data_IF_859302146109
#
_entry.id   IF_859302146109
#
_cell.length_a   1.000
_cell.length_b   1.000
_cell.length_c   1.000
_cell.angle_alpha   90.00
_cell.angle_beta   90.00
_cell.angle_gamma   90.00
#
_symmetry.space_group_name_H-M   'P 1'
#
loop_
_entity.id
_entity.type
_entity.pdbx_description
1 polymer ?
#
# COMPACT_ATOMS: atom_id res chain seq x y z
N UNK A 1 -22.33 27.51 -39.59
CA UNK A 1 -22.71 27.05 -38.31
C UNK A 1 -21.17 26.16 -37.34
N UNK A 2 -20.26 24.99 -38.19
CA UNK A 2 -19.46 24.44 -37.63
C UNK A 2 -18.28 25.51 -37.50
N UNK A 3 -17.78 26.50 -37.53
CA UNK A 3 -16.74 27.38 -36.96
C UNK A 3 -17.04 27.86 -35.47
N UNK A 4 -18.24 27.60 -35.03
CA UNK A 4 -18.94 28.04 -33.64
C UNK A 4 -18.65 26.85 -32.94
N UNK A 5 -18.42 25.70 -33.37
CA UNK A 5 -17.97 24.19 -32.52
C UNK A 5 -17.29 24.26 -32.24
N UNK A 6 -15.92 24.51 -33.36
CA UNK A 6 -14.58 24.09 -32.85
C UNK A 6 -14.23 25.09 -32.24
N UNK A 7 -14.88 26.71 -31.95
CA UNK A 7 -14.58 27.48 -30.56
C UNK A 7 -14.69 26.79 -29.31
N UNK A 8 -16.04 26.47 -29.54
CA UNK A 8 -16.43 25.83 -27.82
C UNK A 8 -15.90 24.65 -27.83
N UNK A 9 -15.22 23.78 -28.64
CA UNK A 9 -14.97 22.90 -28.43
C UNK A 9 -13.68 23.11 -27.69
N UNK A 10 -12.30 23.87 -28.69
CA UNK A 10 -11.52 24.79 -28.29
C UNK A 10 -11.21 24.90 -27.05
N UNK A 11 -12.61 25.83 -26.55
CA UNK A 11 -12.93 26.62 -25.16
C UNK A 11 -13.58 25.77 -23.97
N UNK A 12 -13.41 24.34 -24.27
CA UNK A 12 -14.02 23.22 -23.60
C UNK A 12 -12.43 22.80 -23.12
N UNK A 13 -11.79 22.33 -24.14
CA UNK A 13 -10.60 21.94 -23.66
C UNK A 13 -9.29 22.59 -22.84
N UNK A 14 -9.50 24.27 -23.30
CA UNK A 14 -8.76 25.06 -22.22
C UNK A 14 -9.69 24.94 -20.88
N UNK A 15 -10.85 25.12 -20.60
CA UNK A 15 -11.53 24.87 -19.07
C UNK A 15 -11.45 23.71 -18.30
N UNK A 16 -11.20 22.76 -18.82
CA UNK A 16 -10.11 21.60 -18.58
C UNK A 16 -9.07 21.34 -17.91
N UNK A 17 -8.12 22.24 -18.98
CA UNK A 17 -6.88 22.16 -18.45
C UNK A 17 -6.78 23.24 -17.07
N UNK A 18 -7.42 23.58 -16.62
CA UNK A 18 -7.44 24.35 -15.57
C UNK A 18 -7.70 24.34 -14.22
N UNK A 19 -8.30 23.06 -14.32
CA UNK A 19 -9.77 22.39 -13.01
C UNK A 19 -8.42 21.52 -12.42
N UNK A 20 -6.96 21.04 -12.49
CA UNK A 20 -6.45 20.21 -12.30
C UNK A 20 -6.58 20.36 -10.90
N UNK A 21 -7.22 19.55 -10.45
CA UNK A 21 -7.17 19.07 -8.73
C UNK A 21 -6.12 17.62 -8.83
N UNK A 22 -6.03 17.17 -9.62
CA UNK A 22 -5.21 15.59 -9.73
C UNK A 22 -4.06 16.00 -9.19
N UNK A 23 -3.04 15.27 -8.45
CA UNK A 23 -1.86 15.01 -7.89
C UNK A 23 -1.03 13.90 -7.66
N UNK A 24 0.16 13.69 -7.85
CA UNK A 24 0.98 12.54 -7.54
C UNK A 24 1.38 12.75 -6.89
N UNK A 25 1.51 11.34 -5.77
CA UNK A 25 2.35 11.04 -4.90
C UNK A 25 3.41 9.89 -5.03
N UNK A 26 4.56 10.04 -4.45
CA UNK A 26 6.10 8.73 -4.56
C UNK A 26 5.95 9.12 -2.84
N UNK A 27 5.16 8.05 -2.72
CA UNK A 27 6.09 7.02 -0.59
C UNK A 27 6.79 5.62 -0.93
N UNK A 28 7.88 5.80 -0.42
CA UNK A 28 9.32 5.30 0.27
C UNK A 28 9.15 4.78 1.43
N UNK A 29 9.26 3.60 1.78
CA UNK A 29 9.70 2.94 2.91
C UNK A 29 10.80 1.86 2.82
N UNK A 30 11.22 1.68 4.06
CA UNK A 30 12.34 0.83 4.64
C UNK A 30 11.55 0.27 6.48
N UNK A 31 11.93 -1.14 6.27
CA UNK A 31 11.24 -1.43 7.59
C UNK A 31 12.89 -2.55 7.74
N UNK A 32 13.29 -2.38 8.90
CA UNK A 32 14.56 -3.76 9.50
C UNK A 32 13.51 -4.29 10.69
N UNK A 33 13.69 -5.90 10.48
CA UNK A 33 13.44 -6.31 11.77
C UNK A 33 14.53 -7.54 12.34
N UNK A 34 13.95 -8.12 13.29
CA UNK A 34 15.24 -8.77 13.98
C UNK A 34 14.21 -9.08 15.54
N UNK A 35 13.69 -10.29 15.13
CA UNK A 35 12.90 -11.28 16.07
C UNK A 35 13.62 -12.87 16.57
N UNK A 36 13.63 -12.79 17.06
CA UNK A 36 14.50 -14.15 18.10
C UNK A 36 13.18 -14.77 18.94
N UNK A 37 12.60 -16.19 18.29
CA UNK A 37 11.68 -16.69 19.41
C UNK A 37 12.38 -17.86 19.92
N UNK A 38 13.59 -17.72 20.46
CA UNK A 38 14.07 -18.72 21.21
C UNK A 38 13.84 -18.80 22.77
N UNK A 39 12.83 -18.46 23.15
CA UNK A 39 12.15 -17.85 24.52
C UNK A 39 11.14 -18.81 25.21
N UNK A 40 10.90 -19.86 23.98
CA UNK A 40 10.14 -20.81 24.56
C UNK A 40 10.58 -22.22 24.43
N UNK A 41 10.02 -23.33 25.55
CA UNK A 41 10.41 -24.53 25.60
C UNK A 41 9.70 -25.61 24.96
N UNK A 42 9.19 -24.67 23.46
CA UNK A 42 9.30 -25.44 22.19
C UNK A 42 10.37 -26.04 21.22
N UNK A 43 11.02 -26.57 21.67
CA UNK A 43 12.23 -26.74 21.12
C UNK A 43 12.15 -27.27 19.74
N UNK A 44 11.32 -27.83 18.98
CA UNK A 44 11.20 -27.85 17.43
C UNK A 44 11.23 -26.37 16.54
N UNK A 45 10.92 -25.54 17.00
CA UNK A 45 10.48 -24.12 16.18
C UNK A 45 11.34 -23.28 17.09
N UNK A 46 12.51 -23.26 17.34
CA UNK A 46 13.53 -22.16 17.49
C UNK A 46 13.80 -21.27 15.64
N UNK A 47 13.05 -20.38 15.69
CA UNK A 47 13.58 -19.51 14.67
C UNK A 47 14.06 -17.97 14.98
N UNK A 48 14.98 -17.44 14.25
CA UNK A 48 15.07 -16.41 14.26
C UNK A 48 14.73 -15.42 12.71
N UNK A 49 14.02 -14.47 12.75
CA UNK A 49 12.94 -13.64 11.82
C UNK A 49 14.47 -12.45 11.27
N UNK A 50 14.89 -12.56 10.25
CA UNK A 50 15.57 -11.40 10.38
C UNK A 50 16.06 -10.82 9.34
N UNK A 51 15.67 -9.83 8.75
CA UNK A 51 15.48 -9.08 7.30
C UNK A 51 15.79 -8.03 7.00
N UNK A 52 15.50 -6.99 6.01
CA UNK A 52 14.67 -6.03 5.44
C UNK A 52 13.60 -6.20 4.19
N UNK A 53 13.05 -4.94 4.57
CA UNK A 53 11.45 -4.59 3.70
C UNK A 53 11.90 -3.37 3.03
N UNK A 54 11.77 -3.00 1.54
CA UNK A 54 11.65 -1.55 1.04
C UNK A 54 10.33 -1.58 0.39
N UNK A 55 9.63 -0.53 0.75
CA UNK A 55 8.20 -0.61 -0.24
C UNK A 55 8.64 1.00 -1.12
N UNK A 56 8.39 0.61 -2.45
CA UNK A 56 8.18 2.00 -3.41
C UNK A 56 6.92 2.10 -4.37
N UNK A 57 6.21 3.21 -3.86
CA UNK A 57 4.24 3.60 -4.06
C UNK A 57 4.46 4.65 -5.37
N UNK A 58 3.64 4.60 -5.66
CA UNK A 58 3.29 6.07 -6.45
C UNK A 58 1.53 5.99 -6.61
N UNK A 59 1.20 7.07 -5.98
CA UNK A 59 -0.71 7.49 -5.44
C UNK A 59 -0.51 8.93 -6.80
N UNK A 60 -1.55 8.14 -7.46
CA UNK A 60 -2.64 9.24 -8.22
C UNK A 60 -3.63 9.16 -7.40
N UNK A 61 -4.01 10.95 -6.87
CA UNK A 61 -4.61 11.43 -6.50
C UNK A 61 -5.72 11.97 -7.32
N UNK A 62 -7.23 11.69 -7.21
CA UNK A 62 -8.15 12.64 -7.81
C UNK A 62 -8.54 13.45 -7.59
N UNK A 63 -9.00 13.21 -6.37
CA UNK A 63 -9.51 14.92 -5.41
C UNK A 63 -8.49 14.58 -4.18
N UNK A 64 -9.12 15.03 -3.05
CA UNK A 64 -8.84 15.15 -1.95
C UNK A 64 -8.72 14.13 -1.41
N UNK A 65 -9.99 12.73 -1.42
CA UNK A 65 -10.21 11.65 -0.82
C UNK A 65 -9.87 10.64 -1.62
N UNK A 66 -9.82 10.52 -2.80
CA UNK A 66 -9.88 9.70 -3.60
C UNK A 66 -8.51 9.32 -4.36
N UNK A 67 -7.77 8.14 -4.27
CA UNK A 67 -6.62 7.84 -5.21
C UNK A 67 -6.48 6.12 -5.18
N UNK A 68 -5.98 6.31 -6.51
CA UNK A 68 -5.02 4.83 -7.11
C UNK A 68 -3.79 4.84 -6.54
N UNK A 69 -3.16 3.12 -6.02
CA UNK A 69 -2.27 3.22 -5.30
C UNK A 69 -1.38 2.26 -6.15
N UNK A 70 -0.44 2.57 -6.85
CA UNK A 70 0.59 1.29 -7.52
C UNK A 70 2.03 1.26 -6.96
N UNK A 71 2.71 0.20 -6.65
CA UNK A 71 4.04 0.00 -6.09
C UNK A 71 4.21 -1.51 -6.19
N UNK A 72 5.69 -2.04 -5.71
CA UNK A 72 6.24 -2.83 -5.25
C UNK A 72 6.49 -2.78 -3.58
N UNK A 73 6.66 -4.17 -3.06
CA UNK A 73 7.03 -4.01 -1.90
C UNK A 73 8.03 -5.49 -2.14
N UNK A 74 9.26 -5.38 -1.61
CA UNK A 74 10.67 -6.43 -1.92
C UNK A 74 10.83 -6.69 0.11
N UNK A 75 11.00 -8.15 -0.12
CA UNK A 75 11.79 -8.34 1.21
C UNK A 75 12.99 -8.99 1.15
N UNK A 76 14.01 -9.28 2.08
CA UNK A 76 15.07 -9.31 1.84
C UNK A 76 15.17 -10.28 3.31
N UNK A 77 15.69 -11.23 3.80
CA UNK A 77 16.46 -12.12 5.08
C UNK A 77 17.85 -12.30 5.02
N UNK A 78 18.21 -11.61 5.87
CA UNK A 78 19.50 -11.88 5.92
C UNK A 78 20.28 -13.10 5.50
N UNK A 79 21.23 -12.83 4.66
CA UNK A 79 22.18 -14.11 4.27
C UNK A 79 21.09 -14.79 2.98
N UNK A 80 19.79 -14.58 2.85
CA UNK A 80 19.37 -15.22 1.76
C UNK A 80 19.70 -15.23 0.43
N UNK A 81 19.93 -15.94 -0.59
CA UNK A 81 19.98 -16.20 -1.64
C UNK A 81 18.94 -16.90 -2.77
N UNK A 82 17.93 -16.47 -3.77
CA UNK A 82 18.20 -14.78 -4.07
C UNK A 82 18.38 -13.77 -2.96
N UNK A 83 18.75 -12.12 -3.26
CA UNK A 83 18.99 -11.15 -2.83
C UNK A 83 17.35 -10.86 -2.52
N UNK A 84 16.02 -10.83 -2.94
CA UNK A 84 14.78 -10.63 -2.79
C UNK A 84 14.24 -11.97 -1.87
N UNK A 85 13.87 -12.57 -1.55
CA UNK A 85 13.28 -13.60 -0.74
C UNK A 85 11.90 -13.52 -1.79
N UNK A 86 11.41 -12.55 -1.36
CA UNK A 86 9.62 -11.88 -2.34
C UNK A 86 9.58 -10.79 -2.90
N UNK A 87 8.78 -10.73 -3.60
CA UNK A 87 8.75 -9.07 -4.67
C UNK A 87 7.17 -8.86 -4.56
N UNK A 88 6.31 -8.12 -3.89
CA UNK A 88 4.91 -8.23 -3.46
C UNK A 88 4.09 -7.24 -4.27
N UNK A 89 3.53 -7.16 -4.95
CA UNK A 89 2.45 -5.74 -6.08
C UNK A 89 1.83 -5.33 -4.94
N UNK A 90 1.86 -3.71 -5.35
CA UNK A 90 0.37 -2.74 -4.56
C UNK A 90 -0.38 -2.10 -5.94
N UNK A 91 -1.28 -2.59 -5.19
CA UNK A 91 -2.50 -1.80 -6.35
C UNK A 91 -3.56 -1.77 -5.84
N UNK A 92 -4.40 -0.25 -5.43
CA UNK A 92 -5.22 -0.47 -4.77
C UNK A 92 -5.76 1.20 -5.42
N UNK A 93 -7.53 1.18 -4.70
CA UNK A 93 -8.11 2.30 -4.53
C UNK A 93 -8.09 2.70 -3.16
N UNK A 94 -8.15 3.68 -3.16
CA UNK A 94 -8.16 4.30 -1.33
C UNK A 94 -9.14 5.39 -1.65
N UNK A 95 -9.97 5.22 -0.62
CA UNK A 95 -11.27 6.64 -0.22
C UNK A 95 -11.02 6.94 0.91
N UNK A 96 -10.56 7.79 1.47
CA UNK A 96 -9.77 8.46 3.04
C UNK A 96 -10.64 10.03 2.58
N UNK A 97 -12.19 9.62 3.66
CA UNK A 97 -13.32 10.74 4.11
C UNK A 97 -13.51 10.74 5.44
N UNK A 98 -14.17 11.54 6.07
CA UNK A 98 -14.32 12.29 7.23
C UNK A 98 -14.44 10.85 7.97
N UNK A 99 -15.53 10.16 7.83
CA UNK A 99 -15.87 9.25 8.62
C UNK A 99 -15.79 7.20 8.69
N UNK A 100 -15.16 7.46 6.77
CA UNK A 100 -15.03 5.94 6.49
C UNK A 100 -13.77 6.07 5.63
N UNK A 101 -12.90 5.23 5.96
CA UNK A 101 -12.38 4.83 5.01
C UNK A 101 -11.82 3.48 4.61
N UNK A 102 -12.01 3.69 3.48
CA UNK A 102 -12.18 2.22 2.33
C UNK A 102 -10.96 2.09 1.26
N UNK A 103 -10.48 0.57 1.32
CA UNK A 103 -9.58 -0.20 1.00
C UNK A 103 -9.91 -0.95 -0.52
N UNK A 104 -10.01 -0.75 -1.68
CA UNK A 104 -9.87 -2.29 -2.71
C UNK A 104 -8.79 -2.23 -3.27
N UNK A 105 -8.36 -3.90 -3.30
CA UNK A 105 -7.16 -4.26 -4.40
C UNK A 105 -6.43 -4.84 -3.12
N UNK A 106 -4.84 -4.77 -3.67
CA UNK A 106 -3.67 -5.60 -2.90
C UNK A 106 -3.25 -4.19 -1.81
N UNK A 107 -3.34 -3.85 -0.68
CA UNK A 107 -3.15 -2.60 -0.12
C UNK A 107 -1.69 -2.62 1.06
N UNK A 108 -1.19 -2.09 1.79
CA UNK A 108 -0.18 -2.36 2.94
C UNK A 108 -1.41 -2.52 3.80
N UNK A 109 -0.83 -3.79 4.33
CA UNK A 109 -1.18 -4.44 6.06
C UNK A 109 -1.22 -2.66 7.16
N UNK A 110 0.02 -2.62 7.29
CA UNK A 110 0.66 -1.92 8.29
C UNK A 110 -0.12 -0.75 8.06
N UNK A 111 -0.95 -0.12 9.95
CA UNK A 111 -1.66 0.74 10.41
C UNK A 111 -3.15 0.77 9.90
N UNK A 112 -3.81 -0.60 8.83
CA UNK A 112 -4.94 -1.00 8.60
C UNK A 112 -5.27 -2.39 9.46
N UNK A 113 -4.57 -2.82 10.29
CA UNK A 113 -4.64 -4.18 10.40
C UNK A 113 -3.91 -4.22 11.46
N UNK A 114 -3.00 -3.19 12.40
CA UNK A 114 -2.03 -3.48 13.06
C UNK A 114 -2.32 -3.58 14.73
N UNK A 115 -3.86 -3.52 15.21
CA UNK A 115 -4.62 -2.85 16.40
C UNK A 115 -5.32 -4.89 16.47
N UNK A 116 -5.16 -5.92 15.16
CA UNK A 116 -5.66 -7.26 15.77
C UNK A 116 -4.90 -8.08 16.97
N UNK A 117 -5.64 -8.21 18.04
CA UNK A 117 -5.35 -9.60 18.61
C UNK A 117 -4.26 -10.75 18.16
N UNK A 118 -2.99 -10.92 18.58
CA UNK A 118 -2.38 -11.58 18.59
C UNK A 118 -2.71 -12.94 18.74
N UNK A 119 -3.63 -13.44 19.09
CA UNK A 119 -4.24 -14.64 19.43
C UNK A 119 -5.26 -15.03 17.57
N UNK A 120 -5.53 -14.10 17.15
CA UNK A 120 -6.32 -14.20 15.75
C UNK A 120 -5.05 -13.86 14.82
N UNK A 121 -4.31 -13.06 14.56
CA UNK A 121 -3.32 -12.72 13.86
C UNK A 121 -1.97 -13.52 14.21
N UNK A 122 -1.30 -13.88 13.34
CA UNK A 122 0.31 -14.80 13.93
C UNK A 122 1.43 -13.20 13.52
N UNK A 123 1.93 -13.06 14.50
CA UNK A 123 2.66 -12.34 14.09
C UNK A 123 3.89 -12.01 13.14
N UNK A 124 4.21 -13.20 12.61
CA UNK A 124 4.67 -13.15 11.19
C UNK A 124 4.73 -12.84 10.21
N UNK A 125 3.17 -12.32 10.03
CA UNK A 125 2.28 -11.84 8.96
C UNK A 125 2.64 -10.78 8.63
N UNK A 126 2.91 -10.03 9.64
CA UNK A 126 4.24 -8.47 9.44
C UNK A 126 5.32 -8.30 8.42
N UNK A 127 5.99 -9.56 8.60
CA UNK A 127 6.79 -10.00 7.90
C UNK A 127 6.87 -10.55 6.60
N UNK A 128 6.14 -11.42 6.55
CA UNK A 128 5.74 -11.94 5.09
C UNK A 128 4.49 -12.08 4.27
N UNK A 129 3.72 -10.65 4.73
CA UNK A 129 2.56 -10.66 4.17
C UNK A 129 2.26 -9.04 3.95
N UNK A 130 2.72 -8.49 3.51
CA UNK A 130 2.91 -7.28 3.58
C UNK A 130 1.71 -6.66 3.34
N UNK A 131 1.05 -7.08 2.36
CA UNK A 131 -0.56 -6.46 1.75
C UNK A 131 -1.92 -7.59 2.34
N UNK A 132 -2.58 -6.66 2.89
CA UNK A 132 -4.08 -7.09 2.56
C UNK A 132 -4.96 -7.11 1.17
N UNK A 133 -4.99 -8.34 0.77
CA UNK A 133 -5.74 -8.68 -0.67
C UNK A 133 -7.06 -8.50 -0.97
N UNK A 134 -8.00 -7.77 -0.93
CA UNK A 134 -9.45 -7.71 -1.24
C UNK A 134 -10.16 -6.42 -0.63
N UNK A 135 -10.75 -6.36 0.14
CA UNK A 135 -11.39 -5.14 0.17
C UNK A 135 -11.62 -4.22 1.70
N UNK A 136 -11.59 -3.33 2.33
CA UNK A 136 -11.46 -2.97 3.76
C UNK A 136 -12.45 -1.78 3.48
N UNK A 137 -13.01 -1.64 5.07
CA UNK A 137 -13.68 -0.40 5.00
C UNK A 137 -14.00 -0.50 6.90
N UNK A 138 -13.60 1.01 7.48
CA UNK A 138 -13.27 1.37 8.71
C UNK A 138 -14.00 2.64 8.88
N UNK A 139 -14.88 2.68 10.04
CA UNK A 139 -15.44 3.75 9.99
C UNK A 139 -14.17 4.61 11.45
N UNK A 140 -14.46 5.77 10.94
CA UNK A 140 -12.80 6.54 11.58
C UNK A 140 -13.55 7.54 12.59
#
# INVERSE_FOLDING_TARGET
MFKKVYLLFALFILISATGMAQSLDINFNALGFLDNREYKAFIPRSRTYSGTRLALDVGFNFDSLNRFVVGVNGIHEFGAKPYFLKVDPVAYYNYNGKNWLFNAGMFPREGLISDYPRSMLNDTLRYYRPNVEGLLTRYT
#
